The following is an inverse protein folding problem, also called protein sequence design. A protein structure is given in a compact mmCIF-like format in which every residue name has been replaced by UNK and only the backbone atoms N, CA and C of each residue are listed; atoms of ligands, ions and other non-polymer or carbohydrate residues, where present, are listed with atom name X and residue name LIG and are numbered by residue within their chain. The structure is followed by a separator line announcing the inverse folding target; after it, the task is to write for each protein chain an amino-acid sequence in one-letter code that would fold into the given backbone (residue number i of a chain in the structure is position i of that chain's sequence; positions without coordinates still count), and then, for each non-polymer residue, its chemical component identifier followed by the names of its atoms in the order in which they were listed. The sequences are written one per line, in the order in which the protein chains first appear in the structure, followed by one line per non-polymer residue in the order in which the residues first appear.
data_IF_276160827797
#
_entry.id   IF_276160827797
#
_cell.length_a   1.000
_cell.length_b   1.000
_cell.length_c   1.000
_cell.angle_alpha   90.00
_cell.angle_beta   90.00
_cell.angle_gamma   90.00
#
_symmetry.space_group_name_H-M   'P 1'
#
loop_
_entity.id
_entity.type
_entity.pdbx_description
1 polymer ?
#
# COMPACT_ATOMS: atom_id res chain seq x y z
N UNK A 1 -5.32 8.14 -1.59
CA UNK A 1 -5.94 7.47 -0.25
C UNK A 1 -6.51 5.70 -0.37
N UNK A 2 -6.63 4.91 0.01
CA UNK A 2 -7.33 3.19 0.25
C UNK A 2 -7.41 3.47 1.60
N UNK A 3 -9.00 2.66 1.72
CA UNK A 3 -8.86 1.58 2.97
C UNK A 3 -8.51 0.33 2.46
N UNK A 4 -8.26 -0.03 3.31
CA UNK A 4 -6.99 -1.31 2.94
C UNK A 4 -7.37 -2.64 3.70
N UNK A 5 -8.11 -3.40 3.85
CA UNK A 5 -7.82 -4.83 4.66
C UNK A 5 -7.04 -5.88 4.11
N UNK A 6 -6.06 -6.30 5.05
CA UNK A 6 -4.39 -7.17 4.64
C UNK A 6 -5.28 -8.30 5.94
N UNK A 7 -5.20 -9.29 5.33
CA UNK A 7 -5.23 -10.86 6.37
C UNK A 7 -3.77 -11.21 6.11
N UNK A 8 -3.61 -12.27 6.85
CA UNK A 8 -2.31 -13.26 7.07
C UNK A 8 -2.34 -14.35 6.76
N UNK A 9 -1.75 -15.01 5.65
CA UNK A 9 -2.25 -16.27 5.35
C UNK A 9 -1.05 -17.43 5.25
N UNK A 10 0.18 -16.74 5.84
CA UNK A 10 0.91 -17.74 6.30
C UNK A 10 0.60 -18.56 7.12
N UNK A 11 1.96 -19.34 7.98
CA UNK A 11 2.04 -19.98 8.84
C UNK A 11 2.29 -19.36 10.33
N UNK A 12 3.39 -18.57 10.06
CA UNK A 12 4.02 -17.69 11.14
C UNK A 12 3.24 -16.83 11.70
N UNK A 13 3.96 -15.11 11.36
CA UNK A 13 3.22 -13.88 11.39
C UNK A 13 3.88 -13.30 10.29
N UNK A 14 2.81 -11.91 10.46
CA UNK A 14 3.41 -10.61 9.42
C UNK A 14 2.92 -9.24 9.72
N UNK A 15 3.75 -8.58 9.63
CA UNK A 15 3.22 -6.73 10.13
C UNK A 15 2.81 -6.27 8.78
N UNK A 16 1.65 -6.32 8.48
CA UNK A 16 1.14 -5.77 7.23
C UNK A 16 1.99 -4.18 6.34
N UNK A 17 1.82 -3.43 7.63
CA UNK A 17 2.84 -2.23 7.47
C UNK A 17 4.12 -2.42 6.53
N UNK A 18 4.90 -3.54 7.06
CA UNK A 18 6.37 -3.54 6.87
C UNK A 18 6.62 -4.43 6.09
N UNK A 19 5.29 -5.58 5.66
CA UNK A 19 5.90 -6.42 4.77
C UNK A 19 5.09 -6.44 3.41
N UNK A 20 3.84 -4.91 3.07
CA UNK A 20 3.97 -4.53 2.16
C UNK A 20 3.93 -3.16 1.72
N UNK A 21 4.57 -3.38 0.18
CA UNK A 21 4.35 -1.54 -0.09
C UNK A 21 3.51 -0.97 -1.10
N UNK A 22 2.87 0.20 -0.53
CA UNK A 22 1.96 1.06 -1.78
C UNK A 22 2.42 1.55 -2.08
N UNK A 23 2.30 1.65 -3.33
CA UNK A 23 2.74 2.81 -4.53
C UNK A 23 1.44 2.68 -5.62
N UNK A 24 1.56 4.00 -6.43
CA UNK A 24 1.18 4.12 -7.61
C UNK A 24 1.79 4.38 -8.86
N UNK A 25 1.22 3.45 -9.71
CA UNK A 25 1.49 4.22 -11.41
C UNK A 25 0.92 5.12 -11.89
N UNK A 26 1.40 5.85 -11.94
CA UNK A 26 0.97 7.86 -12.60
C UNK A 26 0.75 6.97 -14.15
N UNK A 27 -0.45 8.22 -14.79
CA UNK A 27 -0.74 8.25 -15.85
C UNK A 27 0.28 8.01 -17.18
N UNK A 28 1.62 8.87 -16.87
CA UNK A 28 2.38 8.87 -17.42
C UNK A 28 4.04 8.02 -17.71
N UNK A 29 3.21 6.65 -16.64
CA UNK A 29 4.32 5.49 -16.73
C UNK A 29 5.46 5.59 -15.26
N UNK A 30 5.44 6.43 -14.62
CA UNK A 30 6.11 6.29 -13.58
C UNK A 30 5.05 6.50 -12.27
N UNK A 31 6.20 6.26 -11.08
CA UNK A 31 5.77 5.41 -10.12
C UNK A 31 5.93 6.71 -8.49
N UNK A 32 4.97 6.57 -7.93
CA UNK A 32 5.15 7.41 -6.66
C UNK A 32 5.14 6.77 -5.58
N UNK A 33 5.43 7.36 -4.65
CA UNK A 33 5.18 6.13 -2.84
C UNK A 33 6.54 5.67 -2.24
N UNK A 34 7.54 6.10 -3.21
CA UNK A 34 9.18 6.06 -2.67
C UNK A 34 9.65 6.95 -2.34
N UNK A 35 9.30 8.02 -2.71
CA UNK A 35 10.27 9.56 -1.71
C UNK A 35 9.40 9.73 -0.34
N UNK A 36 10.14 10.82 0.21
CA UNK A 36 9.67 11.51 1.40
C UNK A 36 8.32 12.26 0.93
N UNK A 37 8.79 12.89 -0.41
CA UNK A 37 7.63 14.35 -0.51
C UNK A 37 6.87 13.07 -1.49
N UNK A 38 6.46 12.11 -1.36
CA UNK A 38 4.98 11.59 -1.99
C UNK A 38 4.33 10.70 -0.59
N UNK A 39 4.70 11.20 0.34
CA UNK A 39 3.67 11.17 1.80
C UNK A 39 2.91 11.83 1.79
N UNK A 40 1.44 11.53 2.52
CA UNK A 40 0.83 12.17 3.23
C UNK A 40 0.32 12.37 4.28
N UNK A 41 1.76 12.54 5.23
CA UNK A 41 2.33 12.60 6.54
C UNK A 41 1.68 11.50 7.79
N UNK A 42 0.49 12.12 8.38
CA UNK A 42 -0.30 11.49 9.28
C UNK A 42 -1.39 11.54 8.95
N UNK A 43 -2.23 10.23 8.68
CA UNK A 43 -3.53 10.23 8.09
C UNK A 43 -3.99 9.39 9.17
N UNK A 44 -5.47 9.34 9.02
CA UNK A 44 -6.92 8.83 10.05
C UNK A 44 -6.51 7.46 9.96
N UNK A 45 -6.22 6.35 10.69
CA UNK A 45 -6.86 5.28 10.93
C UNK A 45 -5.41 4.35 10.01
N UNK A 46 -3.89 4.78 10.60
CA UNK A 46 -3.37 4.53 9.01
C UNK A 46 -3.31 3.16 9.75
N UNK A 47 -3.02 2.16 8.53
CA UNK A 47 -2.51 0.44 8.38
C UNK A 47 -1.07 0.73 9.56
N UNK A 48 -0.54 1.50 9.27
CA UNK A 48 0.75 1.24 10.22
C UNK A 48 0.89 1.47 11.77
N UNK A 49 -0.48 2.58 12.14
CA UNK A 49 -1.20 1.42 13.67
C UNK A 49 -1.62 0.47 13.97
N UNK A 50 -1.57 -0.43 13.02
CA UNK A 50 -1.89 -2.07 13.18
C UNK A 50 -0.71 -2.55 13.47
N UNK A 51 -1.02 -3.67 14.23
CA UNK A 51 0.24 -4.60 14.96
C UNK A 51 0.52 -6.07 14.44
N UNK A 52 1.24 -6.73 14.57
CA UNK A 52 1.58 -7.89 14.08
C UNK A 52 -0.06 -8.81 14.27
N UNK A 53 0.24 -9.49 12.83
CA UNK A 53 -0.98 -10.57 12.59
C UNK A 53 -0.86 -11.90 12.76
N UNK A 54 -1.15 -12.58 13.85
CA UNK A 54 -1.10 -14.17 13.33
C UNK A 54 -1.88 -14.84 12.46
N UNK A 55 -1.76 -16.83 12.25
CA UNK A 55 -2.01 -16.83 10.90
C UNK A 55 -3.69 -16.62 11.02
N UNK A 56 -4.30 -16.00 9.79
CA UNK A 56 -6.07 -15.55 9.45
C UNK A 56 -6.40 -14.54 9.83
N UNK A 57 -5.39 -14.08 10.94
CA UNK A 57 -5.52 -12.62 11.59
C UNK A 57 -5.96 -11.74 10.16
N UNK A 58 -6.53 -10.36 10.89
CA UNK A 58 -6.83 -9.32 9.83
C UNK A 58 -6.73 -7.80 10.32
N UNK A 59 -6.54 -6.97 9.83
CA UNK A 59 -5.94 -5.87 9.88
C UNK A 59 -6.88 -4.65 8.75
N UNK A 60 -7.43 -3.98 9.65
CA UNK A 60 -7.87 -2.69 8.35
C UNK A 60 -7.39 -1.63 8.72
N UNK A 61 -6.84 -0.45 7.99
CA UNK A 61 -6.35 1.28 7.80
C UNK A 61 -6.07 1.43 6.67
N UNK A 62 -6.09 3.08 6.53
CA UNK A 62 -5.80 3.39 5.48
C UNK A 62 -3.96 3.72 5.01
N UNK A 63 -4.06 3.43 3.63
CA UNK A 63 -2.77 4.04 2.91
C UNK A 63 -2.63 4.97 1.83
N UNK A 64 -1.89 5.70 2.08
CA UNK A 64 -1.98 6.96 1.26
C UNK A 64 -0.95 7.64 0.70
N UNK A 65 -0.43 8.01 -0.67
CA UNK A 65 0.54 8.02 -1.48
C UNK A 65 0.20 9.72 -2.35
N UNK A 66 0.73 10.57 -1.74
CA UNK A 66 0.53 11.60 -2.40
C UNK A 66 1.16 11.90 -3.72
N UNK A 67 0.20 12.17 -4.85
CA UNK A 67 0.42 12.11 -6.27
C UNK A 67 0.32 13.22 -6.86
N UNK A 68 0.86 13.94 -8.27
CA UNK A 68 0.45 15.05 -9.18
C UNK A 68 -0.71 14.60 -9.43
N UNK A 69 -1.79 15.85 -9.59
CA UNK A 69 -3.60 15.80 -9.83
C UNK A 69 -3.85 14.70 -11.54
N UNK A 70 -2.65 15.36 -12.40
CA UNK A 70 -2.35 14.99 -13.73
C UNK A 70 -2.31 13.62 -14.09
N UNK A 71 -1.40 13.15 -12.88
CA UNK A 71 -1.22 11.65 -12.92
C UNK A 71 -2.00 10.52 -12.48
N UNK A 72 -3.14 11.05 -11.96
CA UNK A 72 -4.44 10.15 -11.21
C UNK A 72 -5.03 9.77 -12.65
N UNK A 73 -5.71 10.53 -13.58
CA UNK A 73 -6.21 9.84 -14.63
C UNK A 73 -5.61 8.22 -15.16
N UNK A 74 -6.08 6.97 -15.01
CA UNK A 74 -6.17 6.09 -15.17
C UNK A 74 -4.53 5.15 -14.29
N UNK A 75 -4.36 6.03 -13.33
CA UNK A 75 -3.11 5.64 -12.69
C UNK A 75 -3.93 3.73 -11.59
N UNK A 76 -3.15 3.46 -10.91
CA UNK A 76 -3.53 2.45 -10.67
C UNK A 76 -2.25 2.08 -9.15
N UNK A 77 -3.27 1.70 -8.08
CA UNK A 77 -2.12 1.23 -7.09
C UNK A 77 -1.15 -0.21 -7.55
N UNK A 78 -0.28 0.02 -6.70
CA UNK A 78 0.76 -0.90 -6.87
C UNK A 78 1.03 -1.44 -5.31
N UNK A 79 0.44 -2.69 -5.06
CA UNK A 79 1.00 -3.64 -4.27
C UNK A 79 1.81 -4.73 -4.43
N UNK A 80 2.77 -4.70 -3.50
CA UNK A 80 4.46 -6.22 -3.55
C UNK A 80 4.17 -6.09 -2.28
N UNK A 81 5.14 -7.33 -1.83
CA UNK A 81 5.38 -7.97 -0.88
C UNK A 81 7.42 -7.33 -0.85
N UNK A 82 7.07 -6.66 0.75
CA UNK A 82 8.73 -6.16 0.49
C UNK A 82 9.83 -6.66 0.12
N UNK A 83 9.61 -7.64 0.24
CA UNK A 83 11.02 -8.83 0.45
C UNK A 83 10.52 -9.76 -0.93
N UNK A 84 10.05 -10.41 -1.61
CA UNK A 84 9.74 -11.13 -2.86
C UNK A 84 10.29 -10.41 -3.86
N UNK A 85 10.01 -9.52 -4.38
CA UNK A 85 10.31 -8.81 -5.68
C UNK A 85 9.67 -9.23 -7.02
N UNK A 86 8.81 -10.44 -6.67
CA UNK A 86 8.53 -11.10 -7.99
C UNK A 86 7.03 -10.97 -7.76
N UNK A 87 6.23 -10.39 -6.81
CA UNK A 87 4.88 -10.54 -6.69
C UNK A 87 4.49 -8.60 -6.66
N UNK A 88 4.38 -8.18 -7.90
CA UNK A 88 3.72 -6.64 -8.11
C UNK A 88 1.98 -7.52 -8.16
N UNK A 89 0.83 -6.58 -7.69
CA UNK A 89 -0.56 -6.65 -7.85
C UNK A 89 -0.52 -5.55 -8.33
N UNK A 90 -1.42 -4.95 -9.84
CA UNK A 90 -1.97 -3.73 -10.00
C UNK A 90 -3.69 -3.77 -9.60
N UNK A 91 -3.99 -2.58 -9.27
CA UNK A 91 -5.66 -2.36 -8.26
C UNK A 91 -5.29 -1.15 -9.16
N UNK A 92 -6.79 -1.03 -10.21
CA UNK A 92 -7.12 0.07 -10.70
C UNK A 92 -7.76 1.27 -9.70
N UNK A 93 -7.41 2.89 -9.97
CA UNK A 93 -7.70 3.88 -9.41
C UNK A 93 -9.35 4.27 -10.37
N UNK A 94 -10.71 3.94 -9.68
CA UNK A 94 -11.99 3.93 -10.32
C UNK A 94 -12.28 5.33 -9.76
#
# INVERSE_FOLDING_TARGET
MADVSATYTGAETGTPWIDLNFRILGSSNNVFGSASADSCGVIPNALRDTGELYPRGTSRGNVCVSVPAEQLPGANWIVEASFSGDDEVFVSLE
#
